data_IF_398842430843
#
_entry.id   IF_398842430843
#
_cell.length_a   1.000
_cell.length_b   1.000
_cell.length_c   1.000
_cell.angle_alpha   90.00
_cell.angle_beta   90.00
_cell.angle_gamma   90.00
#
_symmetry.space_group_name_H-M   'P 1'
#
loop_
_entity.id
_entity.type
_entity.pdbx_description
1 polymer ?
#
# COMPACT_ATOMS: atom_id res chain seq x y z
N UNK A 1 -13.89 0.15 8.13
CA UNK A 1 -12.76 0.35 7.21
C UNK A 1 -12.80 1.84 6.97
N UNK A 2 -11.66 2.14 5.79
CA UNK A 2 -11.20 3.52 5.70
C UNK A 2 -10.60 3.55 4.42
N UNK A 3 -10.70 3.87 3.18
CA UNK A 3 -9.92 4.39 1.72
C UNK A 3 -8.28 4.72 1.93
N UNK A 4 -7.32 4.22 1.88
CA UNK A 4 -6.53 4.60 1.89
C UNK A 4 -5.44 4.32 0.40
N UNK A 5 -4.58 5.26 0.00
CA UNK A 5 -3.96 5.98 -0.78
C UNK A 5 -2.26 5.68 -0.44
N UNK A 6 -1.82 4.12 -1.34
CA UNK A 6 -0.37 3.71 -1.33
C UNK A 6 0.02 3.96 -2.46
N UNK A 7 1.38 4.76 -1.73
CA UNK A 7 2.23 5.39 -3.15
C UNK A 7 3.51 4.00 -3.04
N UNK A 8 4.33 3.88 -3.65
CA UNK A 8 5.05 2.94 -3.98
C UNK A 8 6.47 3.94 -4.22
N UNK A 9 7.66 3.76 -3.79
CA UNK A 9 9.17 4.33 -3.97
C UNK A 9 8.80 4.63 -5.26
N UNK A 10 8.39 4.14 -6.51
CA UNK A 10 8.81 4.49 -7.78
C UNK A 10 7.56 5.52 -8.32
N UNK A 11 6.50 5.73 -7.42
CA UNK A 11 5.80 6.65 -8.25
C UNK A 11 4.64 6.44 -8.58
N UNK A 12 4.47 4.58 -8.54
CA UNK A 12 2.84 4.13 -8.74
C UNK A 12 2.04 4.23 -7.51
N UNK A 13 0.89 4.76 -7.67
CA UNK A 13 -0.05 5.16 -6.91
C UNK A 13 -1.52 3.77 -6.32
N UNK A 14 -1.78 3.18 -5.70
CA UNK A 14 -3.04 2.22 -5.57
C UNK A 14 -3.82 2.46 -4.22
N UNK A 15 -5.22 2.81 -4.62
CA UNK A 15 -6.00 3.22 -3.65
C UNK A 15 -7.35 1.94 -3.20
N UNK A 16 -7.44 1.47 -2.07
CA UNK A 16 -8.07 0.39 -1.62
C UNK A 16 -9.01 0.97 0.00
N UNK A 17 -9.62 -0.14 -0.16
CA UNK A 17 -10.52 0.20 1.40
C UNK A 17 -10.05 -0.91 1.96
N UNK A 18 -8.95 -0.56 3.53
CA UNK A 18 -8.43 -1.06 4.52
C UNK A 18 -8.93 -1.52 5.50
N UNK A 19 -8.86 -1.95 6.75
CA UNK A 19 -8.39 -1.95 8.07
C UNK A 19 -7.60 -1.06 8.44
N UNK A 20 -6.45 -1.17 8.40
CA UNK A 20 -5.34 -0.34 8.46
C UNK A 20 -4.53 -0.12 7.43
N UNK A 21 -3.32 0.59 7.70
CA UNK A 21 -2.44 1.21 6.95
C UNK A 21 -1.48 -0.11 6.49
N UNK A 22 -1.49 -1.26 7.11
CA UNK A 22 -0.65 -2.45 6.59
C UNK A 22 -0.98 -3.14 5.74
N UNK A 23 -2.56 -3.06 5.89
CA UNK A 23 -3.42 -3.99 4.99
C UNK A 23 -3.56 -3.34 3.93
N UNK A 24 -3.71 -2.09 3.68
CA UNK A 24 -3.60 -1.12 2.68
C UNK A 24 -2.06 -1.38 1.66
N UNK A 25 -1.06 -1.43 2.15
CA UNK A 25 0.28 -2.09 1.46
C UNK A 25 -0.05 -3.65 1.00
N UNK A 26 -0.57 -4.43 1.84
CA UNK A 26 -0.29 -5.65 1.54
C UNK A 26 -1.07 -5.88 0.61
N UNK A 27 -2.43 -5.68 0.37
CA UNK A 27 -3.04 -5.82 -0.88
C UNK A 27 -2.27 -4.47 -2.02
N UNK A 28 -1.74 -3.33 -2.10
CA UNK A 28 -1.18 -3.36 -3.14
C UNK A 28 0.05 -3.76 -3.21
N UNK A 29 0.77 -4.59 -2.61
CA UNK A 29 1.95 -5.23 -2.67
C UNK A 29 1.28 -6.77 -3.41
N UNK A 30 0.24 -7.32 -3.24
CA UNK A 30 -0.63 -8.24 -3.75
C UNK A 30 -0.55 -8.17 -5.37
N UNK A 31 -1.82 -6.81 -5.55
CA UNK A 31 -2.11 -6.11 -6.62
C UNK A 31 -1.34 -5.99 -7.67
N UNK A 32 0.05 -5.38 -7.18
CA UNK A 32 1.34 -5.45 -7.67
C UNK A 32 2.20 -6.22 -8.01
N UNK A 33 2.12 -7.86 -7.47
CA UNK A 33 2.79 -8.88 -7.76
C UNK A 33 3.83 -9.22 -6.63
N UNK A 34 4.34 -8.05 -5.68
CA UNK A 34 5.03 -7.70 -4.93
C UNK A 34 5.39 -8.88 -3.61
N UNK A 35 6.65 -9.15 -3.51
CA UNK A 35 6.51 -9.87 -1.91
C UNK A 35 6.49 -8.83 -0.86
N UNK A 36 5.31 -8.93 0.03
CA UNK A 36 5.44 -8.02 1.01
C UNK A 36 6.24 -7.66 1.95
N UNK A 37 7.59 -8.57 1.98
CA UNK A 37 8.91 -8.65 2.66
C UNK A 37 10.10 -8.32 1.85
N UNK A 38 9.38 -7.92 0.94
CA UNK A 38 10.49 -7.09 -0.30
C UNK A 38 11.39 -5.66 0.80
N UNK A 39 12.60 -5.77 0.23
CA UNK A 39 13.02 -4.65 0.84
C UNK A 39 13.11 -3.30 0.06
N UNK A 40 12.66 -3.15 -1.36
CA UNK A 40 12.89 -2.19 -2.07
C UNK A 40 11.19 -1.71 -2.28
N UNK A 41 10.66 -2.84 -2.23
CA UNK A 41 9.22 -2.54 -2.93
C UNK A 41 8.15 -3.26 -2.28
N UNK A 42 8.09 -3.82 -0.53
CA UNK A 42 7.61 -4.47 -0.21
C UNK A 42 6.77 -3.19 1.24
N UNK A 43 6.54 -3.93 1.81
CA UNK A 43 5.24 -2.78 2.91
C UNK A 43 5.98 -2.00 3.45
N UNK A 44 7.40 -2.46 3.95
CA UNK A 44 8.13 -1.54 4.62
C UNK A 44 8.53 -0.13 3.99
N UNK A 45 8.52 -0.42 2.18
CA UNK A 45 9.13 0.97 1.30
C UNK A 45 8.09 1.77 0.99
N UNK A 46 6.59 0.98 1.13
CA UNK A 46 5.34 1.55 0.72
C UNK A 46 4.62 2.51 1.75
N UNK A 47 4.38 3.87 1.18
CA UNK A 47 4.14 4.72 2.01
C UNK A 47 2.27 4.81 2.25
N UNK A 48 1.35 4.40 3.09
CA UNK A 48 0.05 4.73 2.56
C UNK A 48 -0.36 5.72 3.91
N UNK A 49 -1.46 6.30 3.06
CA UNK A 49 -2.19 7.77 3.33
C UNK A 49 -3.67 7.27 3.83
N UNK A 50 -4.58 7.30 4.74
CA UNK A 50 -5.45 7.58 5.12
C UNK A 50 -6.07 8.31 3.95
N UNK A 51 -6.78 8.36 3.17
CA UNK A 51 -7.64 9.13 2.45
C UNK A 51 -8.95 9.90 3.34
N UNK A 52 -9.13 10.96 3.93
CA UNK A 52 -10.36 11.34 4.12
C UNK A 52 -11.22 11.97 3.12
N UNK A 53 -12.51 10.91 2.87
CA UNK A 53 -13.38 11.55 2.32
C UNK A 53 -14.20 12.55 2.96
#
# INVERSE_FOLDING_TARGET
MHKYKVTSPGGREFTCIAKNSTDAKRQACKFWGIRANDYWCGVSALKAKKERV
#
